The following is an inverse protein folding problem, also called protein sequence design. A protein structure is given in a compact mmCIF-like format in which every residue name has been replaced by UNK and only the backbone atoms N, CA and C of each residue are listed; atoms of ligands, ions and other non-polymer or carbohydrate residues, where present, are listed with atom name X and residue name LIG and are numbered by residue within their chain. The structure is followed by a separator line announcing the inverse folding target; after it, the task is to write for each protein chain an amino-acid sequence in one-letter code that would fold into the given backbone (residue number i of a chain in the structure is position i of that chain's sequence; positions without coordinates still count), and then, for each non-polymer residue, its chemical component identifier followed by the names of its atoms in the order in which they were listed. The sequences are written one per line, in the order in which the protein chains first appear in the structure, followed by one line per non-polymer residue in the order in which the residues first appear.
data_IF_295904326610
#
_entry.id   IF_295904326610
#
_cell.length_a   1.000
_cell.length_b   1.000
_cell.length_c   1.000
_cell.angle_alpha   90.00
_cell.angle_beta   90.00
_cell.angle_gamma   90.00
#
_symmetry.space_group_name_H-M   'P 1'
#
loop_
_entity.id
_entity.type
_entity.pdbx_description
1 polymer ?
#
# COMPACT_ATOMS: atom_id res chain seq x y z
N UNK A 1 10.55 -7.52 -21.23
CA UNK A 1 9.75 -8.44 -20.66
C UNK A 1 9.55 -8.66 -18.88
N UNK A 2 11.20 -7.84 -18.12
CA UNK A 2 11.39 -7.45 -16.57
C UNK A 2 10.14 -6.51 -16.59
N UNK A 3 10.44 -5.34 -16.84
CA UNK A 3 8.73 -4.79 -16.25
C UNK A 3 7.69 -5.23 -15.94
N UNK A 4 7.29 -5.94 -17.09
CA UNK A 4 5.73 -6.77 -16.32
C UNK A 4 5.72 -8.12 -15.97
N UNK A 5 7.03 -8.60 -15.44
CA UNK A 5 7.16 -9.39 -14.12
C UNK A 5 7.16 -8.89 -13.12
N UNK A 6 8.02 -7.57 -12.80
CA UNK A 6 7.61 -6.58 -12.06
C UNK A 6 6.33 -5.69 -11.12
N UNK A 7 5.08 -5.62 -12.48
CA UNK A 7 3.84 -5.30 -12.33
C UNK A 7 3.18 -6.45 -11.40
N UNK A 8 3.48 -7.89 -12.40
CA UNK A 8 2.55 -9.00 -11.49
C UNK A 8 3.18 -9.16 -10.33
N UNK A 9 4.16 -8.54 -9.89
CA UNK A 9 4.61 -8.57 -8.39
C UNK A 9 4.02 -7.82 -7.83
N UNK A 10 4.01 -6.57 -8.04
CA UNK A 10 3.22 -5.82 -7.12
C UNK A 10 1.58 -6.27 -7.24
N UNK A 11 1.01 -7.05 -8.23
CA UNK A 11 -0.18 -7.36 -8.67
C UNK A 11 -0.66 -8.69 -6.88
N UNK A 12 0.69 -9.02 -7.30
CA UNK A 12 0.82 -10.61 -6.13
C UNK A 12 0.52 -9.97 -5.19
N UNK A 13 1.83 -9.30 -4.41
CA UNK A 13 1.91 -8.42 -2.74
C UNK A 13 1.13 -7.79 -2.45
N UNK A 14 0.77 -7.20 -3.41
CA UNK A 14 -0.70 -5.88 -2.52
C UNK A 14 -1.63 -6.55 -2.30
N UNK A 15 -2.27 -7.54 -3.56
CA UNK A 15 -3.01 -8.47 -3.28
C UNK A 15 -3.33 -8.97 -1.90
N UNK A 16 -2.08 -9.93 -1.49
CA UNK A 16 -2.36 -10.10 -0.15
C UNK A 16 -3.04 -9.17 1.31
N UNK A 17 -2.39 -8.26 1.14
CA UNK A 17 -2.67 -7.28 1.85
C UNK A 17 -4.07 -6.60 1.57
N UNK A 18 -4.96 -6.51 0.51
CA UNK A 18 -5.71 -5.65 -0.06
C UNK A 18 -7.25 -7.38 0.07
N UNK A 19 -6.23 -8.49 0.39
CA UNK A 19 -7.40 -9.58 0.95
C UNK A 19 -7.73 -9.68 2.28
N UNK A 20 -6.96 -9.30 3.12
CA UNK A 20 -6.81 -9.12 3.94
C UNK A 20 -8.24 -8.47 4.60
N UNK A 21 -7.94 -7.23 4.40
CA UNK A 21 -8.73 -5.61 4.26
C UNK A 21 -9.87 -6.39 3.88
N UNK A 22 -10.15 -6.36 2.65
CA UNK A 22 -11.73 -6.91 2.17
C UNK A 22 -12.46 -8.22 3.24
N UNK A 23 -11.26 -9.25 3.52
CA UNK A 23 -12.21 -10.27 4.18
C UNK A 23 -12.78 -9.61 5.16
N UNK A 24 -12.35 -8.88 6.06
CA UNK A 24 -12.71 -7.89 7.32
C UNK A 24 -13.11 -6.57 7.31
N UNK A 25 -13.60 -6.50 6.07
CA UNK A 25 -14.83 -5.21 5.42
C UNK A 25 -14.38 -3.76 5.89
N UNK A 26 -12.87 -3.98 5.75
CA UNK A 26 -12.55 -2.47 5.98
C UNK A 26 -12.72 -1.40 5.26
N UNK A 27 -12.62 -0.47 5.22
CA UNK A 27 -12.80 0.66 3.88
C UNK A 27 -11.59 0.24 2.84
N UNK A 28 -11.38 0.31 1.94
CA UNK A 28 -10.48 0.40 0.75
C UNK A 28 -10.11 -1.23 1.02
N UNK A 29 -10.44 -2.25 0.19
CA UNK A 29 -10.03 -3.60 -0.25
C UNK A 29 -9.17 -4.09 -0.81
N UNK A 30 -9.42 -5.23 -1.85
CA UNK A 30 -8.57 -5.66 -2.78
C UNK A 30 -8.09 -4.84 -4.06
N UNK A 31 -9.29 -4.44 -4.70
CA UNK A 31 -9.16 -3.81 -5.96
C UNK A 31 -8.83 -2.18 -6.03
N UNK A 32 -8.69 -1.82 -4.37
CA UNK A 32 -8.27 -0.19 -3.98
C UNK A 32 -6.38 -0.78 -4.09
N UNK A 33 -6.24 -1.52 -3.27
CA UNK A 33 -4.66 -1.91 -2.77
C UNK A 33 -4.09 -2.11 -4.14
N UNK A 34 -4.57 -2.94 -4.95
CA UNK A 34 -3.82 -3.53 -6.38
C UNK A 34 -3.98 -2.38 -7.27
N UNK A 35 -4.84 -1.61 -7.35
CA UNK A 35 -5.30 -0.27 -8.38
C UNK A 35 -3.77 0.59 -8.00
N UNK A 36 -3.94 1.08 -6.59
CA UNK A 36 -2.65 1.81 -6.42
C UNK A 36 -1.27 1.31 -6.15
N UNK A 37 -0.48 0.03 -5.86
CA UNK A 37 0.12 -0.70 -6.33
C UNK A 37 0.98 -0.53 -7.56
N UNK A 38 -0.21 -1.11 -8.44
CA UNK A 38 0.35 -1.34 -9.96
C UNK A 38 0.46 0.22 -10.57
N UNK A 39 -0.55 1.17 -10.24
CA UNK A 39 0.08 2.65 -11.11
C UNK A 39 1.34 3.23 -10.26
N UNK A 40 1.64 2.76 -8.47
CA UNK A 40 2.84 3.86 -8.23
C UNK A 40 4.13 3.21 -8.75
N UNK A 41 4.42 1.82 -9.17
CA UNK A 41 4.97 0.68 -10.05
C UNK A 41 5.40 1.16 -11.40
N UNK A 42 4.23 1.61 -11.92
CA UNK A 42 4.27 2.41 -13.53
C UNK A 42 4.68 2.97 -13.85
N UNK A 43 4.28 4.17 -12.74
CA UNK A 43 4.77 5.15 -12.55
C UNK A 43 6.66 5.19 -12.75
N UNK A 44 7.17 4.84 -11.40
CA UNK A 44 8.23 4.13 -10.98
C UNK A 44 9.25 3.72 -12.40
N UNK A 45 8.64 2.84 -13.21
CA UNK A 45 9.16 2.24 -14.19
C UNK A 45 9.22 3.06 -15.54
N UNK A 46 8.25 3.75 -16.04
CA UNK A 46 8.35 4.49 -16.73
C UNK A 46 9.28 5.85 -16.48
N UNK A 47 9.31 6.48 -15.12
CA UNK A 47 10.13 7.53 -15.34
C UNK A 47 11.56 7.11 -14.95
N UNK A 48 11.94 5.69 -14.60
CA UNK A 48 13.15 4.93 -14.20
C UNK A 48 14.04 5.20 -15.81
N UNK A 49 12.72 4.77 -16.84
CA UNK A 49 13.60 4.69 -18.03
C UNK A 49 13.02 5.28 -19.11
N UNK A 50 12.97 6.34 -18.76
CA UNK A 50 12.76 7.69 -20.01
C UNK A 50 12.80 8.82 -19.22
N UNK A 51 12.79 9.21 -18.04
CA UNK A 51 13.45 10.33 -17.68
C UNK A 51 14.08 10.07 -16.09
N UNK A 52 15.21 9.50 -16.35
CA UNK A 52 16.17 9.71 -15.31
C UNK A 52 16.48 9.92 -13.99
N UNK A 53 16.51 11.01 -14.56
CA UNK A 53 16.79 12.49 -13.73
C UNK A 53 16.05 12.77 -12.63
N UNK A 54 15.12 12.57 -12.70
CA UNK A 54 13.59 13.51 -12.26
C UNK A 54 12.75 12.01 -11.06
N UNK A 55 13.43 10.91 -10.88
CA UNK A 55 12.02 9.88 -9.96
C UNK A 55 12.10 10.43 -8.58
N UNK A 56 13.01 11.29 -7.78
CA UNK A 56 12.72 11.74 -7.13
C UNK A 56 11.67 12.85 -6.81
N UNK A 57 10.99 13.52 -7.85
CA UNK A 57 9.97 14.45 -7.84
C UNK A 57 8.86 13.44 -8.15
N UNK A 58 8.69 12.33 -8.78
CA UNK A 58 7.81 11.47 -8.92
C UNK A 58 7.61 10.76 -8.08
N UNK A 59 8.20 10.35 -7.37
CA UNK A 59 8.33 9.58 -5.83
C UNK A 59 7.77 10.79 -4.63
N UNK A 60 8.06 11.67 -4.60
CA UNK A 60 7.27 13.06 -3.70
C UNK A 60 5.90 13.65 -3.99
N UNK A 61 5.35 13.41 -5.68
CA UNK A 61 4.68 13.90 -6.02
C UNK A 61 3.56 12.38 -5.48
N UNK A 62 3.67 11.11 -5.91
CA UNK A 62 2.75 10.09 -5.59
C UNK A 62 2.76 9.83 -4.02
N UNK A 63 3.86 10.43 -3.33
CA UNK A 63 3.62 10.49 -2.00
C UNK A 63 2.35 11.56 -1.52
N UNK A 64 2.45 12.90 -2.32
CA UNK A 64 1.53 13.72 -2.01
C UNK A 64 0.26 13.32 -2.35
N UNK A 65 -0.42 13.00 -3.43
CA UNK A 65 -1.08 12.36 -4.20
C UNK A 65 -1.90 11.28 -3.32
N UNK A 66 -0.93 10.24 -2.64
CA UNK A 66 -1.67 9.22 -1.94
C UNK A 66 -1.92 9.97 -1.01
N UNK A 67 -1.36 10.75 0.05
CA UNK A 67 -1.87 11.27 1.07
C UNK A 67 -3.26 12.54 1.12
N UNK A 68 -3.70 12.34 -0.14
CA UNK A 68 -4.91 13.23 -0.37
C UNK A 68 -5.90 11.76 -0.32
N UNK A 69 -5.67 10.81 -1.10
CA UNK A 69 -6.69 9.60 -0.84
C UNK A 69 -6.39 9.07 0.21
N UNK A 70 -5.66 9.16 1.23
CA UNK A 70 -5.63 8.39 2.53
C UNK A 70 -6.70 9.57 3.76
N UNK A 71 -6.74 11.12 3.23
CA UNK A 71 -7.00 11.78 4.24
C UNK A 71 -8.96 11.88 3.66
N UNK A 72 -9.28 11.43 2.32
CA UNK A 72 -10.18 11.32 2.01
C UNK A 72 -10.94 9.70 3.19
N UNK A 73 -9.96 8.99 3.08
CA UNK A 73 -10.25 7.71 3.84
C UNK A 73 -10.91 7.77 5.78
N UNK A 74 -10.27 8.61 6.04
CA UNK A 74 -10.35 9.25 7.44
C UNK A 74 -11.44 9.81 7.80
N UNK A 75 -12.59 9.38 8.87
CA UNK A 75 -13.51 10.10 8.93
C UNK A 75 -14.00 10.63 10.36
N UNK A 76 -14.09 11.58 10.80
CA UNK A 76 -14.56 11.75 12.30
C UNK A 76 -15.79 11.68 12.44
N UNK A 77 -16.11 10.48 13.43
CA UNK A 77 -17.72 10.68 13.66
C UNK A 77 -17.68 10.54 15.09
N UNK A 78 -18.61 11.94 15.42
CA UNK A 78 -19.01 12.41 17.01
C UNK A 78 -17.90 12.25 17.88
N UNK A 79 -17.51 11.29 18.40
CA UNK A 79 -16.31 10.98 19.27
C UNK A 79 -14.91 9.75 19.31
N UNK A 80 -14.92 9.30 18.08
CA UNK A 80 -14.12 9.05 17.16
C UNK A 80 -13.48 8.92 15.78
N UNK A 81 -12.16 8.74 15.35
CA UNK A 81 -11.93 8.98 14.17
C UNK A 81 -11.54 7.33 13.26
N UNK A 82 -12.06 7.22 12.73
CA UNK A 82 -12.07 6.15 11.80
C UNK A 82 -11.67 6.17 10.22
N UNK A 83 -10.89 5.05 10.00
CA UNK A 83 -10.20 4.83 8.87
C UNK A 83 -8.68 5.22 8.20
N UNK A 84 -8.17 5.60 9.87
CA UNK A 84 -6.58 5.84 9.83
C UNK A 84 -5.88 4.38 9.27
N UNK A 85 -6.02 2.93 9.67
CA UNK A 85 -5.41 1.76 9.36
C UNK A 85 -5.56 1.85 7.94
N UNK A 86 -6.67 2.52 7.50
CA UNK A 86 -6.93 2.26 6.12
C UNK A 86 -5.98 3.15 5.31
N UNK A 87 -6.03 4.46 5.85
CA UNK A 87 -4.76 5.33 5.08
C UNK A 87 -3.61 5.14 5.27
N UNK A 88 -3.24 4.33 6.37
CA UNK A 88 -2.31 3.76 6.27
C UNK A 88 -1.75 2.49 5.21
N UNK A 89 -2.78 1.71 5.60
CA UNK A 89 -2.51 0.70 4.23
C UNK A 89 -2.42 0.98 3.02
N UNK A 90 -3.37 2.21 2.43
CA UNK A 90 -3.02 2.83 1.12
C UNK A 90 -1.51 3.22 0.69
N UNK A 91 -1.32 4.03 1.71
CA UNK A 91 0.07 4.50 1.80
C UNK A 91 1.26 3.34 1.80
N UNK A 92 0.94 2.70 2.44
CA UNK A 92 1.87 1.53 2.11
C UNK A 92 1.86 1.01 1.30
N UNK A 93 0.67 0.62 0.37
CA UNK A 93 0.75 -0.20 -1.19
C UNK A 93 1.35 0.70 -2.11
N UNK A 94 1.35 2.10 -2.13
CA UNK A 94 1.36 3.06 -3.12
C UNK A 94 3.47 3.17 -2.58
N UNK A 95 4.15 2.83 -1.68
CA UNK A 95 5.41 2.59 -1.42
C UNK A 95 5.46 1.11 -1.43
N UNK A 96 4.80 0.29 -1.36
CA UNK A 96 5.30 -0.89 -2.63
C UNK A 96 5.80 -0.86 -3.67
N UNK A 97 4.33 -0.42 -4.11
CA UNK A 97 4.48 0.25 -5.77
C UNK A 97 5.60 0.46 -6.24
N UNK A 98 6.48 1.60 -5.29
CA UNK A 98 7.68 2.72 -5.53
C UNK A 98 8.84 1.52 -5.29
N UNK A 99 8.71 0.80 -4.35
CA UNK A 99 10.26 0.03 -4.21
C UNK A 99 9.53 -1.31 -5.37
N UNK A 100 9.22 -1.94 -5.96
CA UNK A 100 8.89 -2.66 -6.72
C UNK A 100 9.48 -2.37 -8.29
N UNK A 101 8.41 -1.03 -8.36
CA UNK A 101 8.99 -0.18 -9.76
C UNK A 101 10.02 -0.03 -9.94
N UNK A 102 11.47 0.01 -8.45
CA UNK A 102 12.98 0.18 -8.65
C UNK A 102 13.58 -1.26 -9.08
N UNK A 103 12.80 -2.21 -8.61
CA UNK A 103 13.29 -3.60 -8.91
C UNK A 103 13.86 -3.83 -7.60
N UNK A 104 13.42 -3.39 -6.19
CA UNK A 104 14.12 -3.94 -5.17
C UNK A 104 12.60 -5.01 -4.41
N UNK A 105 12.42 -6.22 -5.35
CA UNK A 105 11.44 -6.80 -4.80
C UNK A 105 11.73 -8.17 -3.59
N UNK A 106 13.38 -8.38 -3.15
CA UNK A 106 13.13 -9.08 -2.11
C UNK A 106 13.15 -7.86 -0.61
N UNK A 107 13.45 -6.92 -0.79
CA UNK A 107 12.54 -5.47 -0.17
C UNK A 107 11.00 -5.43 0.13
N UNK A 108 10.57 -5.32 -0.64
CA UNK A 108 9.32 -5.80 -1.25
C UNK A 108 8.20 -6.60 -0.85
N UNK A 109 8.95 -8.01 -0.56
CA UNK A 109 8.78 -8.98 -0.06
C UNK A 109 8.45 -9.25 1.38
N UNK A 110 9.80 -8.55 1.59
CA UNK A 110 9.94 -8.36 3.14
C UNK A 110 9.07 -7.43 3.85
N UNK A 111 8.71 -6.56 3.59
CA UNK A 111 8.01 -5.55 3.71
C UNK A 111 6.10 -5.80 3.84
N UNK A 112 6.21 -6.83 2.98
CA UNK A 112 4.75 -7.23 3.13
C UNK A 112 4.61 -8.31 3.82
N UNK A 113 5.53 -9.57 3.98
CA UNK A 113 5.47 -10.03 5.23
C UNK A 113 5.32 -9.16 6.15
N UNK A 114 6.16 -8.23 6.69
CA UNK A 114 6.05 -7.83 7.94
C UNK A 114 4.49 -6.57 8.21
N UNK A 115 3.92 -5.86 6.86
CA UNK A 115 2.57 -5.58 7.14
C UNK A 115 1.55 -6.42 7.15
N UNK A 116 1.19 -7.42 6.52
CA UNK A 116 0.63 -8.56 6.72
C UNK A 116 0.61 -9.06 8.46
N UNK A 117 1.76 -9.21 8.29
CA UNK A 117 1.95 -9.55 10.34
C UNK A 117 1.36 -8.54 11.38
N UNK A 118 1.39 -7.42 11.12
CA UNK A 118 0.95 -6.13 11.97
C UNK A 118 -0.35 -6.22 11.59
N UNK A 119 -1.01 -5.87 10.24
CA UNK A 119 -2.40 -6.02 10.07
C UNK A 119 -3.43 -7.29 11.04
N UNK A 120 -2.36 -8.40 10.49
CA UNK A 120 -3.37 -9.80 11.40
C UNK A 120 -3.21 -9.71 12.99
N UNK A 121 -1.68 -9.90 13.02
CA UNK A 121 -1.48 -9.72 14.92
C UNK A 121 -1.80 -8.98 15.75
N UNK A 122 -1.44 -7.68 15.53
CA UNK A 122 -1.59 -6.67 16.56
C UNK A 122 -2.98 -6.78 16.20
N UNK A 123 -3.93 -6.97 15.35
CA UNK A 123 -5.72 -6.87 16.18
C UNK A 123 -5.87 -8.12 17.18
N UNK A 124 -4.87 -9.42 17.00
CA UNK A 124 -5.21 -9.97 18.38
C UNK A 124 -5.01 -9.80 18.67
N UNK A 125 -3.90 -8.85 19.62
CA UNK A 125 -3.31 -8.26 20.90
C UNK A 125 -4.61 -6.96 20.97
N UNK A 126 -5.29 -6.29 20.06
CA UNK A 126 -5.87 -5.29 20.84
C UNK A 126 -7.17 -6.38 21.28
N UNK A 127 -7.92 -7.27 20.84
CA UNK A 127 -8.71 -7.81 21.00
C UNK A 127 -8.71 -8.26 22.64
N UNK A 128 -7.86 -8.95 22.91
CA UNK A 128 -7.56 -9.67 24.27
C UNK A 128 -7.27 -8.18 25.20
N UNK A 129 -6.81 -7.25 24.50
CA UNK A 129 -6.55 -5.69 25.87
C UNK A 129 -8.11 -5.29 25.58
N UNK A 130 -9.19 -5.33 24.91
CA UNK A 130 -10.45 -5.33 25.44
C UNK A 130 -11.51 -6.35 26.37
N UNK A 131 -11.01 -7.78 25.92
CA UNK A 131 -11.29 -8.91 26.88
C UNK A 131 -11.12 -8.72 28.75
N UNK A 132 -10.07 -7.87 28.60
CA UNK A 132 -9.90 -7.71 29.89
C UNK A 132 -10.18 -6.69 31.16
#
# INVERSE_FOLDING_TARGET
MENIVLIIIALLLSSIIGWEREKRHKPAGLRTHVLVCISTCALVIITKNHIPYDYARIIQGIITGIGFIGAGSIIAQRKQVVGITTAASILFVAVLGIIIGLGEVLLAIFITILSFLILKYFRLLEKRIEEE
#
